data_IF_962062577431
#
_entry.id   IF_962062577431
#
_cell.length_a   1.000
_cell.length_b   1.000
_cell.length_c   1.000
_cell.angle_alpha   90.00
_cell.angle_beta   90.00
_cell.angle_gamma   90.00
#
_symmetry.space_group_name_H-M   'P 1'
#
loop_
_entity.id
_entity.type
_entity.pdbx_description
1 polymer ?
#
# COMPACT_ATOMS: atom_id res chain seq x y z
N UNK A 1 42.65 61.10 -32.27
CA UNK A 1 41.64 61.78 -32.03
C UNK A 1 40.27 61.11 -31.11
N UNK A 2 40.18 61.20 -29.79
CA UNK A 2 38.14 60.91 -29.06
C UNK A 2 38.46 59.61 -28.77
N UNK A 3 38.67 59.05 -27.42
CA UNK A 3 37.52 58.89 -26.53
C UNK A 3 36.60 58.16 -26.86
N UNK A 4 35.74 57.28 -26.11
CA UNK A 4 35.79 56.73 -24.65
C UNK A 4 34.41 55.72 -24.63
N UNK A 5 34.47 55.00 -23.75
CA UNK A 5 33.44 54.50 -22.95
C UNK A 5 32.21 53.33 -23.16
N UNK A 6 32.64 52.25 -21.86
CA UNK A 6 31.57 51.31 -21.30
C UNK A 6 31.01 50.29 -21.75
N UNK A 7 30.92 49.12 -21.50
CA UNK A 7 30.08 48.17 -20.88
C UNK A 7 28.83 47.36 -21.83
N UNK A 8 28.89 46.03 -21.97
CA UNK A 8 28.20 45.37 -21.08
C UNK A 8 28.51 43.87 -21.06
N UNK A 9 28.47 42.97 -20.23
CA UNK A 9 28.26 41.51 -19.65
C UNK A 9 27.27 40.98 -21.08
N UNK A 10 28.20 39.72 -21.24
CA UNK A 10 27.08 38.72 -22.33
C UNK A 10 28.29 37.14 -21.78
N UNK A 11 27.37 36.68 -21.50
CA UNK A 11 27.94 34.76 -21.41
C UNK A 11 28.79 34.22 -21.93
N UNK A 12 29.78 33.82 -21.13
CA UNK A 12 30.90 32.82 -21.12
C UNK A 12 30.75 31.61 -20.02
N UNK A 13 30.14 30.77 -19.87
CA UNK A 13 30.33 29.75 -18.75
C UNK A 13 30.29 28.53 -19.83
N UNK A 14 31.02 28.09 -19.76
CA UNK A 14 31.67 26.34 -19.98
C UNK A 14 31.21 25.89 -18.71
N UNK A 15 30.44 24.67 -19.18
CA UNK A 15 29.94 23.24 -18.48
C UNK A 15 30.99 22.33 -17.97
N UNK A 16 32.23 22.88 -16.97
CA UNK A 16 33.05 22.52 -16.30
C UNK A 16 32.54 21.25 -15.61
N UNK A 17 32.30 20.00 -15.48
CA UNK A 17 31.97 18.99 -14.88
C UNK A 17 33.04 19.52 -13.97
N UNK A 18 32.61 19.77 -12.71
CA UNK A 18 33.42 19.58 -11.35
C UNK A 18 33.93 18.05 -11.14
N UNK A 19 34.89 17.70 -11.13
CA UNK A 19 35.82 16.65 -10.82
C UNK A 19 35.11 16.65 -9.57
N UNK A 20 34.55 15.32 -8.83
CA UNK A 20 35.01 15.01 -7.79
C UNK A 20 35.85 15.10 -6.31
N UNK A 21 35.34 16.58 -5.41
CA UNK A 21 36.18 16.90 -4.42
C UNK A 21 36.24 15.47 -3.28
N UNK A 22 37.53 15.91 -2.39
CA UNK A 22 37.62 14.71 -1.70
C UNK A 22 36.74 14.39 -0.45
N UNK A 23 36.86 13.23 0.21
CA UNK A 23 36.60 12.85 1.43
C UNK A 23 36.59 13.46 2.37
N UNK A 24 35.11 14.18 3.18
CA UNK A 24 34.92 15.22 4.15
C UNK A 24 33.31 15.93 3.91
N UNK A 25 32.52 15.61 2.64
CA UNK A 25 31.18 15.99 2.89
C UNK A 25 30.51 16.00 4.25
N UNK A 26 29.68 17.16 4.63
CA UNK A 26 28.74 17.06 4.96
C UNK A 26 27.91 15.69 6.19
N UNK A 27 28.13 14.69 5.18
CA UNK A 27 27.30 13.53 4.91
C UNK A 27 28.57 12.93 6.35
N UNK A 28 30.19 13.03 6.07
CA UNK A 28 30.63 12.16 6.99
C UNK A 28 30.65 12.64 8.06
N UNK A 29 30.03 14.05 8.49
CA UNK A 29 30.52 14.80 10.28
C UNK A 29 28.31 14.39 10.68
N UNK A 30 27.94 13.65 9.67
CA UNK A 30 26.67 13.80 10.52
C UNK A 30 26.32 11.96 10.71
N UNK A 31 27.02 10.82 9.75
CA UNK A 31 27.31 9.58 10.38
C UNK A 31 27.72 9.49 11.68
N UNK A 32 29.20 10.29 11.99
CA UNK A 32 30.09 10.12 12.46
C UNK A 32 29.39 10.96 14.10
N UNK A 33 28.29 11.71 14.18
CA UNK A 33 27.58 12.57 15.19
C UNK A 33 26.75 11.49 15.65
N UNK A 34 26.09 10.38 14.87
CA UNK A 34 25.17 9.23 15.59
C UNK A 34 25.77 8.17 15.49
N UNK A 35 26.74 7.74 15.39
CA UNK A 35 28.10 6.76 15.44
C UNK A 35 27.89 5.50 14.36
N UNK A 36 27.17 5.73 13.23
CA UNK A 36 27.12 4.99 11.80
C UNK A 36 28.21 5.30 11.03
N UNK A 37 28.48 4.55 10.53
CA UNK A 37 29.40 4.30 9.57
C UNK A 37 28.56 4.37 8.04
N UNK A 38 29.55 4.98 7.42
CA UNK A 38 28.37 5.09 5.92
C UNK A 38 28.97 4.13 5.08
N UNK A 39 27.88 3.57 4.36
CA UNK A 39 27.99 2.44 3.89
C UNK A 39 28.27 2.91 2.69
N UNK A 40 29.50 2.45 1.79
CA UNK A 40 29.98 3.39 0.82
C UNK A 40 29.34 2.82 -0.35
N UNK A 41 28.74 2.04 -0.79
CA UNK A 41 27.60 1.56 -1.85
C UNK A 41 26.70 1.17 -1.68
N UNK A 42 25.20 1.28 -1.82
CA UNK A 42 23.68 0.60 -1.67
C UNK A 42 23.73 0.11 -3.19
N UNK A 43 23.14 -0.81 -2.90
CA UNK A 43 21.93 -1.24 -4.01
C UNK A 43 20.91 -0.42 -4.80
N UNK A 44 20.75 -0.90 -5.83
CA UNK A 44 19.84 0.19 -6.31
C UNK A 44 18.66 0.31 -5.51
N UNK A 45 17.61 1.26 -5.90
CA UNK A 45 16.42 1.76 -5.11
C UNK A 45 15.46 0.47 -5.24
N UNK A 46 15.28 -0.18 -6.62
CA UNK A 46 14.50 -1.54 -6.63
C UNK A 46 14.94 -2.81 -5.37
N UNK A 47 16.07 -2.59 -5.30
CA UNK A 47 16.00 -3.67 -4.18
C UNK A 47 15.77 -3.56 -3.06
N UNK A 48 14.85 -2.24 -2.57
CA UNK A 48 14.95 -2.01 -1.37
C UNK A 48 12.99 -2.01 -1.50
N UNK A 49 12.65 -2.30 -2.30
CA UNK A 49 10.84 -2.46 -2.58
C UNK A 49 10.61 -3.93 -1.73
N UNK A 50 11.66 -5.35 -1.75
CA UNK A 50 11.81 -6.22 -1.60
C UNK A 50 11.99 -6.38 -0.11
N UNK A 51 10.45 -7.24 0.84
CA UNK A 51 10.43 -7.50 1.96
C UNK A 51 11.44 -7.95 2.82
N UNK A 52 12.32 -9.35 1.95
CA UNK A 52 13.12 -10.05 2.53
C UNK A 52 14.46 -9.06 2.10
N UNK A 53 15.03 -8.28 1.33
CA UNK A 53 15.73 -7.43 1.49
C UNK A 53 16.14 -6.44 2.36
N UNK A 54 14.81 -5.60 3.33
CA UNK A 54 14.68 -4.76 4.32
C UNK A 54 14.76 -5.49 5.29
N UNK A 55 14.64 -6.96 5.58
CA UNK A 55 15.04 -8.00 6.73
C UNK A 55 15.39 -8.16 7.12
N UNK A 56 16.40 -8.88 5.97
CA UNK A 56 18.37 -9.26 6.40
C UNK A 56 19.22 -7.99 6.35
N UNK A 57 18.76 -6.87 5.95
CA UNK A 57 19.92 -5.57 6.33
C UNK A 57 20.20 -4.80 7.97
N UNK A 58 21.05 -4.69 7.81
CA UNK A 58 21.62 -3.74 9.63
C UNK A 58 20.88 -3.02 9.51
N UNK A 59 20.23 -2.51 10.39
CA UNK A 59 19.70 -0.79 10.72
C UNK A 59 20.45 0.44 10.17
N UNK A 60 22.02 0.33 10.16
CA UNK A 60 22.72 1.15 9.78
C UNK A 60 22.82 1.27 7.71
N UNK A 61 22.53 0.02 7.30
CA UNK A 61 22.06 -0.01 5.98
C UNK A 61 21.04 0.81 5.46
N UNK A 62 19.80 0.38 6.44
CA UNK A 62 18.31 0.85 6.01
C UNK A 62 18.40 2.34 6.21
N UNK A 63 18.79 2.72 6.98
CA UNK A 63 19.28 4.56 7.47
C UNK A 63 19.87 5.40 6.88
N UNK A 64 20.96 4.38 5.90
CA UNK A 64 21.91 5.17 4.59
C UNK A 64 20.93 4.97 3.89
N UNK A 65 20.14 4.00 3.86
CA UNK A 65 19.11 3.84 2.13
C UNK A 65 18.18 5.02 2.36
N UNK A 66 17.46 5.43 3.47
CA UNK A 66 16.47 6.02 3.89
C UNK A 66 16.45 7.35 3.49
N UNK A 67 18.24 7.77 3.93
CA UNK A 67 18.59 9.01 3.89
C UNK A 67 19.48 9.81 2.72
N UNK A 68 19.50 8.50 1.44
CA UNK A 68 19.71 8.65 0.11
C UNK A 68 18.26 9.09 -0.48
N UNK A 69 17.40 7.99 -0.39
CA UNK A 69 15.99 8.67 -0.73
C UNK A 69 15.35 9.37 -0.64
N UNK A 70 15.37 10.27 1.13
CA UNK A 70 14.93 11.41 1.00
C UNK A 70 16.03 12.67 0.25
N UNK A 71 16.99 12.50 0.35
CA UNK A 71 18.19 13.94 -0.47
C UNK A 71 17.78 13.74 -1.76
N UNK A 72 17.60 12.39 -2.88
CA UNK A 72 17.36 12.34 -3.32
C UNK A 72 16.07 13.05 -4.54
N UNK A 73 15.20 12.67 -3.59
CA UNK A 73 13.39 13.47 -3.43
C UNK A 73 13.54 14.76 -3.46
N UNK A 74 14.77 15.26 -2.24
CA UNK A 74 14.88 16.93 -2.07
C UNK A 74 15.22 17.44 -3.09
N UNK A 75 16.14 16.77 -3.92
CA UNK A 75 16.85 16.95 -5.06
C UNK A 75 15.77 17.16 -5.93
N UNK A 76 14.88 16.33 -6.49
CA UNK A 76 13.69 16.22 -7.28
C UNK A 76 12.92 17.68 -7.10
N UNK A 77 12.68 17.87 -5.87
CA UNK A 77 11.38 19.12 -5.37
C UNK A 77 12.32 20.37 -5.17
N UNK A 78 13.50 20.64 -5.49
CA UNK A 78 14.10 21.72 -6.00
C UNK A 78 14.45 22.62 -4.70
N UNK A 79 13.96 22.56 -3.92
CA UNK A 79 13.77 23.40 -2.34
C UNK A 79 15.15 23.28 -2.18
N UNK A 80 15.39 24.75 -1.92
CA UNK A 80 16.71 25.36 -1.04
C UNK A 80 16.42 25.00 0.81
N UNK A 81 16.91 23.34 0.89
CA UNK A 81 16.93 22.77 2.79
C UNK A 81 18.37 23.65 2.98
N UNK A 82 17.69 24.64 3.91
CA UNK A 82 19.40 25.41 4.43
C UNK A 82 19.51 24.27 5.52
N UNK A 83 18.07 23.68 6.58
CA UNK A 83 18.58 22.58 7.49
C UNK A 83 17.67 21.67 7.90
N UNK A 84 18.01 20.54 8.18
CA UNK A 84 17.30 19.06 8.18
C UNK A 84 16.51 19.50 9.37
N UNK A 85 15.32 19.76 9.43
CA UNK A 85 14.41 20.39 10.90
C UNK A 85 13.87 19.34 11.38
N UNK A 86 13.64 19.01 12.14
CA UNK A 86 12.47 17.90 12.33
C UNK A 86 10.82 18.25 11.51
N UNK A 87 10.44 19.44 11.65
CA UNK A 87 9.28 19.97 11.09
C UNK A 87 8.87 19.74 9.49
N UNK A 88 9.98 19.74 9.15
CA UNK A 88 10.66 19.41 7.39
C UNK A 88 10.01 18.03 7.14
N UNK A 89 10.56 17.18 8.12
CA UNK A 89 10.56 15.87 8.30
C UNK A 89 9.26 15.74 8.69
N UNK A 90 8.71 16.16 9.99
CA UNK A 90 6.97 15.83 9.84
C UNK A 90 6.34 16.60 8.67
N UNK A 91 6.64 17.59 8.15
CA UNK A 91 5.75 18.03 6.42
C UNK A 91 5.29 16.74 5.81
N UNK A 92 6.75 16.23 5.52
CA UNK A 92 6.62 15.45 4.48
C UNK A 92 6.31 13.87 4.38
N UNK A 93 6.34 13.10 6.10
CA UNK A 93 5.94 12.29 6.19
C UNK A 93 4.40 12.58 6.08
N UNK A 94 3.69 13.79 6.60
CA UNK A 94 2.17 14.10 6.40
C UNK A 94 1.75 14.20 4.72
N UNK A 95 2.80 14.41 4.01
CA UNK A 95 2.53 14.27 2.42
C UNK A 95 2.27 13.61 1.99
N UNK A 96 3.38 12.44 2.32
CA UNK A 96 3.04 10.81 2.00
C UNK A 96 1.92 10.23 2.50
N UNK A 97 1.70 10.62 3.81
CA UNK A 97 -0.01 10.16 4.72
C UNK A 97 -0.84 10.63 3.74
N UNK A 98 -0.82 11.65 3.06
CA UNK A 98 -1.49 12.01 2.74
C UNK A 98 -1.87 11.88 1.37
N UNK A 99 -0.61 11.28 0.29
CA UNK A 99 -0.93 10.71 -0.65
C UNK A 99 -1.65 9.21 -0.71
N UNK A 100 -1.07 8.41 0.09
CA UNK A 100 -1.82 6.95 0.64
C UNK A 100 -2.94 6.89 0.94
N UNK A 101 -2.98 8.08 2.05
CA UNK A 101 -4.63 8.49 2.28
C UNK A 101 -5.43 8.47 1.15
N UNK A 102 -5.52 9.54 0.29
CA UNK A 102 -6.05 9.23 -1.23
C UNK A 102 -5.94 8.47 -2.11
N UNK A 103 -4.85 7.33 -2.15
CA UNK A 103 -4.87 6.43 -2.70
C UNK A 103 -6.17 5.30 -2.37
N UNK A 104 -5.75 4.98 -1.00
CA UNK A 104 -6.42 4.56 -0.10
C UNK A 104 -7.53 4.29 -0.25
N UNK A 105 -8.26 5.62 -0.21
CA UNK A 105 -9.60 6.08 -0.49
C UNK A 105 -10.04 6.00 -1.55
N UNK A 106 -9.73 6.40 -2.72
CA UNK A 106 -10.01 5.80 -4.04
C UNK A 106 -10.14 4.04 -4.08
N UNK A 107 -9.24 3.41 -3.69
CA UNK A 107 -9.89 1.98 -3.70
C UNK A 107 -10.61 1.25 -2.98
N UNK A 108 -10.73 2.30 -1.44
CA UNK A 108 -12.30 1.84 -0.33
C UNK A 108 -13.19 2.09 -0.56
N UNK A 109 -13.69 3.70 -1.71
CA UNK A 109 -14.84 4.26 -2.29
C UNK A 109 -14.79 3.43 -3.32
N UNK A 110 -14.04 2.49 -4.24
CA UNK A 110 -14.30 1.90 -5.37
C UNK A 110 -15.87 1.18 -5.02
N UNK A 111 -16.80 1.02 -6.06
CA UNK A 111 -18.50 0.57 -5.86
C UNK A 111 -18.17 -0.71 -5.83
N UNK A 112 -17.45 -1.99 -6.20
CA UNK A 112 -16.57 -3.38 -6.38
C UNK A 112 -16.56 -3.42 -5.29
N UNK A 113 -15.39 -3.02 -4.57
CA UNK A 113 -14.95 -3.00 -2.62
C UNK A 113 -16.16 -3.02 -2.07
N UNK A 114 -16.73 -1.82 -1.98
CA UNK A 114 -17.91 -1.26 -1.21
C UNK A 114 -19.00 -2.74 -1.13
N UNK A 115 -19.41 -3.04 -2.16
CA UNK A 115 -20.36 -3.83 -2.27
C UNK A 115 -19.97 -5.66 -1.86
N UNK A 116 -18.73 -6.02 -1.74
CA UNK A 116 -18.38 -6.83 -1.44
C UNK A 116 -17.83 -6.86 -0.18
N UNK A 117 -17.66 -5.79 0.32
CA UNK A 117 -17.18 -4.95 1.95
C UNK A 117 -18.40 -5.15 2.70
N UNK A 118 -19.41 -4.71 1.94
CA UNK A 118 -21.30 -4.55 2.80
C UNK A 118 -21.47 -5.76 3.13
N UNK A 119 -21.47 -6.77 2.34
CA UNK A 119 -21.90 -8.26 1.82
C UNK A 119 -20.99 -8.67 3.34
N UNK A 120 -19.66 -8.66 3.71
CA UNK A 120 -18.87 -9.33 4.13
C UNK A 120 -19.48 -8.56 5.65
N UNK A 121 -19.66 -7.28 5.89
CA UNK A 121 -19.86 -7.06 7.19
C UNK A 121 -21.16 -7.21 8.03
N UNK A 122 -21.91 -7.22 6.81
CA UNK A 122 -23.65 -8.05 6.79
C UNK A 122 -23.48 -9.19 7.29
N UNK A 123 -22.71 -10.00 7.31
CA UNK A 123 -22.32 -11.35 7.42
C UNK A 123 -21.44 -11.66 8.77
N UNK A 124 -20.65 -10.67 8.74
CA UNK A 124 -19.84 -10.33 10.49
C UNK A 124 -20.89 -10.23 11.72
N UNK A 125 -21.91 -9.32 10.85
CA UNK A 125 -22.88 -8.64 12.38
C UNK A 125 -23.73 -9.57 12.43
N UNK A 126 -24.08 -10.23 11.39
CA UNK A 126 -25.08 -11.67 12.02
C UNK A 126 -24.57 -12.68 12.97
N UNK A 127 -23.19 -13.01 12.39
CA UNK A 127 -22.30 -13.90 13.03
C UNK A 127 -22.04 -13.32 14.95
N UNK A 128 -22.06 -12.26 14.80
CA UNK A 128 -21.74 -11.22 16.05
C UNK A 128 -22.79 -11.35 16.91
N UNK A 129 -24.01 -11.26 16.27
CA UNK A 129 -25.23 -10.97 16.82
C UNK A 129 -25.74 -12.44 17.56
N UNK A 130 -25.27 -13.78 16.68
CA UNK A 130 -25.48 -15.29 16.92
C UNK A 130 -24.64 -15.50 18.01
N UNK A 131 -25.22 -16.34 19.39
CA UNK A 131 -24.94 -17.07 20.59
C UNK A 131 -25.03 -18.34 19.75
N UNK A 132 -24.09 -19.26 19.53
CA UNK A 132 -23.58 -20.66 19.10
C UNK A 132 -23.70 -21.28 19.86
N UNK A 133 -23.71 -21.07 21.54
CA UNK A 133 -24.12 -22.07 22.69
C UNK A 133 -25.71 -22.62 22.42
N UNK A 134 -26.17 -21.99 21.23
CA UNK A 134 -28.09 -21.81 21.90
C UNK A 134 -27.80 -23.64 20.26
N UNK A 135 -27.18 -23.99 19.99
CA UNK A 135 -27.20 -24.97 19.29
C UNK A 135 -27.42 -24.50 17.75
N UNK A 136 -26.95 -23.43 17.57
CA UNK A 136 -26.96 -22.56 16.18
C UNK A 136 -26.35 -22.78 15.16
N UNK A 137 -26.70 -23.20 14.10
CA UNK A 137 -25.25 -23.00 13.00
C UNK A 137 -26.32 -22.51 11.58
N UNK A 138 -25.21 -21.66 11.37
CA UNK A 138 -24.98 -20.70 9.88
C UNK A 138 -24.10 -21.15 8.92
N UNK A 139 -24.85 -21.80 7.77
CA UNK A 139 -24.55 -21.85 6.42
C UNK A 139 -24.73 -20.68 5.22
N UNK A 140 -23.42 -20.69 4.34
CA UNK A 140 -23.30 -19.67 3.69
C UNK A 140 -23.46 -20.47 2.11
N UNK A 141 -23.87 -20.30 1.52
CA UNK A 141 -23.94 -20.51 -0.10
C UNK A 141 -23.68 -18.87 -0.90
N UNK A 142 -22.86 -19.12 -1.61
CA UNK A 142 -22.32 -17.67 -2.57
C UNK A 142 -23.08 -18.29 -3.88
N UNK A 143 -23.91 -17.24 -4.53
CA UNK A 143 -24.63 -17.35 -5.32
C UNK A 143 -25.12 -16.14 -5.84
N UNK A 144 -24.92 -15.56 -7.14
CA UNK A 144 -25.46 -13.99 -7.79
C UNK A 144 -26.78 -14.37 -8.09
N UNK A 145 -27.85 -13.20 -7.80
CA UNK A 145 -29.21 -13.42 -8.13
C UNK A 145 -29.52 -13.38 -9.42
N UNK A 146 -28.61 -13.65 -10.54
CA UNK A 146 -28.28 -13.62 -12.22
C UNK A 146 -28.79 -15.09 -12.39
N UNK A 147 -27.91 -16.13 -11.68
CA UNK A 147 -27.49 -17.35 -11.45
C UNK A 147 -28.51 -17.89 -11.40
N UNK A 148 -28.85 -17.47 -9.68
CA UNK A 148 -30.40 -17.86 -9.14
C UNK A 148 -31.74 -17.92 -10.02
N UNK A 149 -31.63 -16.93 -10.84
CA UNK A 149 -32.78 -16.36 -11.64
C UNK A 149 -32.87 -17.96 -12.71
N UNK A 150 -31.84 -18.10 -12.82
CA UNK A 150 -31.22 -18.84 -14.13
C UNK A 150 -31.83 -20.02 -14.40
N UNK A 151 -31.31 -20.28 -13.21
CA UNK A 151 -31.83 -21.94 -12.03
C UNK A 151 -32.89 -22.21 -11.91
N UNK A 152 -33.70 -21.20 -11.82
CA UNK A 152 -35.21 -21.33 -12.15
C UNK A 152 -35.66 -21.13 -13.60
N UNK A 153 -35.38 -20.57 -14.22
CA UNK A 153 -35.80 -20.93 -15.61
C UNK A 153 -35.59 -21.57 -16.27
N UNK A 154 -34.36 -22.49 -16.27
CA UNK A 154 -34.08 -23.61 -16.62
C UNK A 154 -34.49 -25.29 -16.20
N UNK A 155 -35.94 -24.61 -14.84
CA UNK A 155 -35.56 -25.93 -14.27
C UNK A 155 -37.31 -25.97 -14.54
N UNK A 156 -37.96 -26.94 -14.98
CA UNK A 156 -39.06 -27.32 -15.53
C UNK A 156 -40.44 -27.02 -14.29
N UNK A 157 -39.86 -27.52 -13.21
CA UNK A 157 -40.37 -27.12 -12.03
C UNK A 157 -39.06 -27.15 -10.61
N UNK A 158 -39.65 -26.42 -9.55
CA UNK A 158 -39.25 -25.69 -8.64
C UNK A 158 -38.41 -26.45 -7.83
N UNK A 159 -38.91 -28.08 -7.94
CA UNK A 159 -38.34 -29.25 -7.27
C UNK A 159 -37.41 -29.88 -7.50
N UNK A 160 -36.88 -29.15 -9.13
CA UNK A 160 -35.92 -29.89 -9.92
C UNK A 160 -34.84 -28.99 -9.91
N UNK A 161 -35.28 -27.89 -9.54
CA UNK A 161 -33.87 -26.84 -9.06
C UNK A 161 -32.22 -26.81 -8.56
N UNK A 162 -31.84 -26.25 -9.01
CA UNK A 162 -30.21 -26.88 -7.54
C UNK A 162 -30.74 -25.86 -6.43
N UNK A 163 -31.23 -25.20 -6.05
CA UNK A 163 -31.37 -24.47 -4.63
C UNK A 163 -32.06 -25.42 -4.36
N UNK A 164 -33.55 -26.01 -4.22
CA UNK A 164 -34.02 -27.03 -3.96
C UNK A 164 -33.02 -28.18 -3.43
N UNK A 165 -32.17 -28.80 -4.46
CA UNK A 165 -31.72 -29.66 -4.23
C UNK A 165 -30.43 -29.23 -2.84
N UNK A 166 -30.33 -28.37 -2.97
CA UNK A 166 -29.02 -28.01 -1.55
C UNK A 166 -29.77 -27.38 -0.27
N UNK A 167 -31.09 -26.85 -0.75
CA UNK A 167 -31.69 -26.52 0.64
C UNK A 167 -32.96 -27.46 1.08
N UNK A 168 -33.23 -28.35 0.46
CA UNK A 168 -34.58 -29.24 0.92
C UNK A 168 -33.89 -30.71 0.92
N UNK A 169 -33.01 -31.06 -0.08
CA UNK A 169 -32.85 -32.31 -0.36
C UNK A 169 -31.97 -32.87 0.38
N UNK A 170 -30.20 -32.33 0.40
CA UNK A 170 -29.16 -32.08 0.90
C UNK A 170 -29.47 -31.55 2.62
N UNK A 171 -30.19 -31.03 3.50
CA UNK A 171 -30.07 -30.50 4.25
C UNK A 171 -31.57 -31.07 4.98
N UNK A 172 -32.75 -30.98 4.73
CA UNK A 172 -33.89 -31.46 5.33
C UNK A 172 -34.02 -32.73 5.31
N UNK A 173 -33.93 -33.66 4.37
CA UNK A 173 -34.22 -34.80 3.36
C UNK A 173 -32.99 -35.81 4.82
N UNK A 174 -31.75 -35.58 4.09
CA UNK A 174 -30.60 -35.82 4.18
C UNK A 174 -30.41 -35.89 6.21
N UNK A 175 -30.65 -34.37 6.75
CA UNK A 175 -30.30 -35.04 7.77
C UNK A 175 -31.38 -35.01 8.80
N UNK A 176 -32.84 -35.10 8.56
CA UNK A 176 -33.61 -35.40 9.27
C UNK A 176 -33.52 -37.50 9.40
N UNK A 177 -32.59 -37.88 8.35
CA UNK A 177 -32.20 -39.39 8.55
C UNK A 177 -31.11 -39.27 9.48
N UNK A 178 -30.40 -39.09 9.62
CA UNK A 178 -28.89 -38.23 10.66
C UNK A 178 -29.82 -38.02 12.09
N UNK A 179 -30.73 -36.99 12.13
CA UNK A 179 -31.16 -36.86 13.18
C UNK A 179 -32.46 -37.88 14.12
N UNK A 180 -32.49 -39.21 13.38
CA UNK A 180 -33.28 -39.85 13.85
C UNK A 180 -32.49 -41.19 14.84
N UNK A 181 -31.35 -40.98 14.33
CA UNK A 181 -29.89 -41.83 15.01
C UNK A 181 -28.87 -41.21 16.05
N UNK A 182 -29.45 -40.09 16.49
CA UNK A 182 -28.47 -40.45 17.83
C UNK A 182 -29.90 -39.90 18.97
#
# INVERSE_FOLDING_TARGET
MLMSVKNENAAGGESVVLERPQAGGVYASLFEKINLNPVASLSALDSWQDNQTMSDATADERVTAAMQIFLERLKQSGDKVEKLDKTLLDHHIAELDHQISRQLDAVMHHEDFQRVESLWRGMKSLVDKTDFRQNVKIELLDLSKDDLRQDFEDAPEIVQSGLYLQTYVAEYDTRAASRSAR
#
